data_IF_377468049983
#
_entry.id   IF_377468049983
#
_cell.length_a   1.000
_cell.length_b   1.000
_cell.length_c   1.000
_cell.angle_alpha   90.00
_cell.angle_beta   90.00
_cell.angle_gamma   90.00
#
_symmetry.space_group_name_H-M   'P 1'
#
loop_
_entity.id
_entity.type
_entity.pdbx_description
1 polymer ?
#
# COMPACT_ATOMS: atom_id res chain seq x y z
N UNK A 1 18.49 14.73 15.83
CA UNK A 1 17.22 15.01 15.78
C UNK A 1 16.48 13.94 16.27
N UNK A 2 15.10 14.49 16.97
CA UNK A 2 14.73 15.01 18.45
C UNK A 2 14.06 13.52 18.96
N UNK A 3 14.47 13.02 19.86
CA UNK A 3 14.23 11.86 20.96
C UNK A 3 12.29 11.75 21.20
N UNK A 4 11.96 13.21 20.52
CA UNK A 4 10.46 13.23 20.90
C UNK A 4 9.34 12.74 19.96
N UNK A 5 9.75 12.10 18.62
CA UNK A 5 9.13 11.01 17.59
C UNK A 5 8.91 10.05 18.22
N UNK A 6 9.64 9.43 19.20
CA UNK A 6 9.08 7.97 19.42
C UNK A 6 8.45 8.11 21.04
N UNK A 7 8.11 9.14 21.34
CA UNK A 7 7.25 9.05 22.94
C UNK A 7 5.80 9.51 22.25
N UNK A 8 5.15 9.76 20.98
CA UNK A 8 4.15 10.48 20.23
C UNK A 8 2.96 9.61 20.95
N UNK A 9 2.92 8.22 21.01
CA UNK A 9 2.28 7.41 21.46
C UNK A 9 1.89 7.64 23.39
N UNK A 10 3.21 7.75 23.88
CA UNK A 10 2.96 8.24 25.21
C UNK A 10 2.39 9.51 25.39
N UNK A 11 2.86 10.37 24.93
CA UNK A 11 1.94 12.23 24.70
C UNK A 11 0.59 11.85 24.19
N UNK A 12 0.31 10.69 23.43
CA UNK A 12 -1.36 10.48 23.14
C UNK A 12 -1.90 9.94 24.23
N UNK A 13 -1.48 9.11 25.01
CA UNK A 13 -2.46 8.75 26.50
C UNK A 13 -2.05 9.56 27.68
N UNK A 14 -1.15 10.70 27.33
CA UNK A 14 -1.16 11.61 28.65
C UNK A 14 -1.61 12.63 28.45
N UNK A 15 -1.97 13.02 27.13
CA UNK A 15 -3.01 13.93 26.73
C UNK A 15 -4.32 14.08 27.07
N UNK A 16 -4.94 12.57 27.35
CA UNK A 16 -6.10 12.77 27.99
C UNK A 16 -7.46 13.07 26.98
N UNK A 17 -6.84 12.89 25.83
CA UNK A 17 -7.53 13.99 24.24
C UNK A 17 -8.54 12.76 24.03
N UNK A 18 -9.60 13.17 23.49
CA UNK A 18 -10.38 12.13 22.46
C UNK A 18 -10.05 12.05 20.95
N UNK A 19 -9.37 12.20 20.96
CA UNK A 19 -9.21 12.86 19.28
C UNK A 19 -9.47 11.15 18.24
N UNK A 20 -10.69 11.10 17.30
CA UNK A 20 -11.15 10.22 16.48
C UNK A 20 -10.04 9.91 16.20
N UNK A 21 -9.30 9.05 16.45
CA UNK A 21 -8.09 8.99 15.17
C UNK A 21 -8.01 7.27 15.10
N UNK A 22 -6.35 6.90 14.83
CA UNK A 22 -6.39 5.16 14.35
C UNK A 22 -5.58 4.81 15.93
N UNK A 23 -5.34 5.69 16.87
CA UNK A 23 -4.72 5.61 17.90
C UNK A 23 -6.09 5.38 19.12
N UNK A 24 -6.75 6.33 18.50
CA UNK A 24 -7.87 5.84 20.17
C UNK A 24 -8.63 4.91 19.63
N UNK A 25 -8.41 4.23 18.41
CA UNK A 25 -9.33 2.90 18.30
C UNK A 25 -8.24 2.13 18.91
N UNK A 26 -7.08 1.75 18.86
CA UNK A 26 -5.96 0.92 19.98
C UNK A 26 -5.72 1.28 21.25
N UNK A 27 -6.40 2.41 21.35
CA UNK A 27 -6.43 2.94 23.04
C UNK A 27 -7.66 2.25 23.79
N UNK A 28 -8.75 2.63 23.12
CA UNK A 28 -9.78 2.21 23.66
C UNK A 28 -9.81 0.78 24.21
N UNK A 29 -10.40 0.14 25.37
CA UNK A 29 -10.21 -1.09 25.83
C UNK A 29 -11.08 -2.02 24.97
N UNK A 30 -11.09 -2.77 24.17
CA UNK A 30 -12.07 -3.82 23.47
C UNK A 30 -12.05 -5.46 24.50
N UNK A 31 -12.40 -5.99 23.56
CA UNK A 31 -12.06 -7.53 24.45
C UNK A 31 -11.46 -8.00 24.85
N UNK A 32 -9.91 -7.62 23.66
CA UNK A 32 -8.90 -7.68 24.02
C UNK A 32 -7.65 -6.75 23.93
N UNK A 33 -7.52 -5.69 25.68
CA UNK A 33 -7.10 -4.54 25.30
C UNK A 33 -5.51 -4.85 25.32
N UNK A 34 -5.09 -3.88 24.44
CA UNK A 34 -3.31 -4.26 24.15
C UNK A 34 -2.87 -3.44 25.24
N UNK A 35 -1.42 -3.93 25.33
CA UNK A 35 -0.61 -2.84 26.44
C UNK A 35 -0.18 -1.96 25.66
N UNK A 36 0.93 -1.11 26.56
CA UNK A 36 1.44 0.02 25.83
C UNK A 36 2.48 -0.39 24.68
N UNK A 37 3.30 -1.09 24.95
CA UNK A 37 3.96 -1.26 23.82
C UNK A 37 3.78 -1.55 23.11
N UNK A 38 2.18 -3.18 22.82
CA UNK A 38 1.72 -3.38 21.73
C UNK A 38 1.31 -2.39 20.99
N UNK A 39 0.91 -1.03 21.57
CA UNK A 39 0.07 -0.17 20.80
C UNK A 39 1.34 0.96 20.02
N UNK A 40 2.31 0.96 20.72
CA UNK A 40 3.99 1.39 20.16
C UNK A 40 4.14 0.67 18.83
N UNK A 41 4.31 -0.75 19.34
CA UNK A 41 5.00 -1.55 17.79
C UNK A 41 3.95 -1.33 16.89
N UNK A 42 2.64 -1.32 17.15
CA UNK A 42 1.45 -1.41 15.51
C UNK A 42 1.44 -0.05 15.19
N UNK A 43 1.43 0.74 16.28
CA UNK A 43 1.99 2.37 15.44
C UNK A 43 2.98 2.28 14.58
N UNK A 44 4.24 2.26 14.67
CA UNK A 44 5.21 1.95 14.37
C UNK A 44 4.56 1.07 12.64
N UNK A 45 4.15 0.33 13.09
CA UNK A 45 4.06 -0.74 11.68
C UNK A 45 2.98 -0.14 11.09
N UNK A 46 2.57 0.75 11.32
CA UNK A 46 1.44 1.40 10.44
C UNK A 46 2.00 2.18 9.94
N UNK A 47 2.98 3.22 10.36
CA UNK A 47 3.41 3.90 9.83
C UNK A 47 4.64 3.68 8.64
N UNK A 48 5.10 2.87 9.00
CA UNK A 48 5.87 2.43 8.62
C UNK A 48 5.55 1.60 7.05
N UNK A 49 4.31 0.95 7.32
CA UNK A 49 3.78 -0.25 5.98
C UNK A 49 3.14 1.09 5.36
N UNK A 50 2.77 1.97 5.89
CA UNK A 50 1.75 3.38 5.03
C UNK A 50 2.84 4.30 4.17
N UNK A 51 3.77 4.61 4.88
CA UNK A 51 4.45 5.53 4.42
C UNK A 51 5.17 5.25 3.21
N UNK A 52 6.16 4.19 3.83
CA UNK A 52 7.22 4.11 2.48
C UNK A 52 6.79 3.32 1.74
N UNK A 53 6.18 2.08 1.43
CA UNK A 53 5.93 2.21 -0.03
C UNK A 53 4.81 2.80 -1.04
N UNK A 54 4.13 3.81 -0.22
CA UNK A 54 3.49 5.46 -0.75
C UNK A 54 4.27 6.03 -1.56
N UNK A 55 5.55 6.25 -0.85
CA UNK A 55 6.10 7.57 -1.21
C UNK A 55 7.14 7.06 -2.44
N UNK A 56 7.43 6.09 -2.15
CA UNK A 56 7.93 4.82 -3.60
C UNK A 56 7.22 4.99 -4.65
N UNK A 57 6.05 4.62 -4.55
CA UNK A 57 5.01 4.62 -5.94
C UNK A 57 4.63 6.17 -6.17
N UNK A 58 4.82 6.89 -5.45
CA UNK A 58 4.20 8.58 -5.94
C UNK A 58 5.73 8.94 -6.64
N UNK A 59 6.73 8.66 -6.43
CA UNK A 59 7.92 8.85 -7.10
C UNK A 59 7.94 8.59 -8.22
N UNK A 60 7.28 7.09 -8.93
CA UNK A 60 7.13 6.72 -10.01
C UNK A 60 5.88 7.04 -10.58
N UNK A 61 4.78 7.42 -9.86
CA UNK A 61 4.00 8.18 -10.98
C UNK A 61 4.00 9.37 -11.01
N UNK A 62 5.71 10.00 -10.48
CA UNK A 62 5.76 11.52 -11.50
C UNK A 62 6.72 11.05 -12.14
N UNK A 63 7.78 10.06 -12.12
CA UNK A 63 8.50 9.60 -12.84
C UNK A 63 8.11 9.39 -14.62
N UNK A 64 7.03 8.22 -14.45
CA UNK A 64 6.03 7.56 -15.40
C UNK A 64 5.82 8.18 -16.10
N UNK A 65 4.09 9.37 -16.39
CA UNK A 65 3.77 10.25 -16.49
C UNK A 65 5.02 11.01 -17.48
N UNK A 66 5.95 11.59 -16.80
CA UNK A 66 6.84 12.62 -17.36
C UNK A 66 8.01 12.04 -18.35
N UNK A 67 8.22 11.00 -18.61
CA UNK A 67 8.75 9.99 -19.58
C UNK A 67 7.43 9.38 -20.70
N UNK A 68 6.24 9.55 -20.50
CA UNK A 68 5.15 9.10 -21.61
C UNK A 68 4.24 10.39 -21.57
N UNK A 69 4.99 11.34 -22.51
CA UNK A 69 4.24 12.47 -23.27
C UNK A 69 2.61 12.23 -23.29
N UNK A 70 2.33 10.99 -24.13
CA UNK A 70 0.81 10.66 -24.38
C UNK A 70 0.05 10.15 -22.75
N UNK A 71 0.79 9.70 -22.18
CA UNK A 71 0.01 9.03 -20.76
C UNK A 71 0.03 10.61 -20.01
N UNK A 72 1.10 11.56 -19.86
CA UNK A 72 0.78 12.79 -18.92
C UNK A 72 -0.51 13.41 -19.84
N UNK A 73 -0.51 13.25 -21.09
CA UNK A 73 -1.37 14.43 -21.45
C UNK A 73 -2.75 13.96 -21.16
N UNK A 74 -2.82 12.81 -21.73
CA UNK A 74 -4.61 11.85 -21.34
C UNK A 74 -4.75 12.39 -19.72
N UNK A 75 -3.97 11.53 -18.98
CA UNK A 75 -4.10 11.58 -17.40
C UNK A 75 -4.90 13.30 -16.89
N UNK A 76 -3.73 14.44 -17.87
CA UNK A 76 -3.71 15.79 -17.57
C UNK A 76 -5.72 16.01 -18.30
N UNK A 77 -6.06 15.56 -19.33
CA UNK A 77 -6.94 15.88 -19.89
C UNK A 77 -8.14 15.58 -19.00
N UNK A 78 -8.14 14.30 -18.58
CA UNK A 78 -9.01 13.76 -17.67
C UNK A 78 -9.07 14.73 -16.80
N UNK A 79 -8.34 14.97 -16.01
CA UNK A 79 -8.32 15.45 -14.66
C UNK A 79 -8.94 16.99 -14.79
N UNK A 80 -8.33 17.96 -15.83
CA UNK A 80 -9.20 19.10 -16.08
C UNK A 80 -10.66 19.02 -16.66
N UNK A 81 -10.74 17.84 -17.66
CA UNK A 81 -11.95 18.03 -17.73
C UNK A 81 -13.06 17.89 -16.97
N UNK A 82 -12.41 16.86 -15.85
CA UNK A 82 -13.35 16.04 -14.67
C UNK A 82 -13.85 16.93 -13.27
N UNK A 83 -12.95 17.93 -13.01
CA UNK A 83 -12.35 18.81 -11.66
C UNK A 83 -12.29 20.11 -12.13
N UNK A 84 -13.14 20.90 -11.75
CA UNK A 84 -13.31 22.31 -11.93
C UNK A 84 -12.18 22.80 -10.86
N UNK A 85 -11.82 22.62 -9.11
CA UNK A 85 -11.23 23.00 -8.62
C UNK A 85 -11.14 21.94 -7.32
N UNK A 86 -9.68 21.94 -6.61
CA UNK A 86 -8.93 21.14 -5.67
C UNK A 86 -10.78 21.07 -5.19
N UNK A 87 -11.35 21.87 -4.11
CA UNK A 87 -12.71 21.13 -3.43
C UNK A 87 -13.40 20.01 -4.01
N UNK A 88 -13.49 19.95 -5.46
CA UNK A 88 -14.13 18.97 -5.93
C UNK A 88 -13.38 17.53 -6.04
N UNK A 89 -12.11 17.43 -5.58
CA UNK A 89 -11.32 16.18 -5.52
C UNK A 89 -12.35 15.23 -4.74
N UNK A 90 -13.13 15.20 -4.17
CA UNK A 90 -13.67 14.07 -3.50
C UNK A 90 -13.40 12.68 -3.75
N UNK A 91 -13.35 11.49 -2.67
CA UNK A 91 -13.10 10.07 -3.12
C UNK A 91 -14.20 10.05 -4.55
N UNK A 92 -15.14 10.05 -4.25
CA UNK A 92 -16.32 9.52 -5.60
C UNK A 92 -15.73 10.05 -6.55
N UNK A 93 -15.28 11.72 -6.79
CA UNK A 93 -15.12 12.06 -7.98
C UNK A 93 -13.92 11.69 -8.60
N UNK A 94 -13.02 11.67 -7.72
CA UNK A 94 -11.49 10.74 -8.21
C UNK A 94 -11.80 9.02 -8.36
N UNK A 95 -12.70 8.45 -8.15
CA UNK A 95 -13.08 7.11 -8.40
C UNK A 95 -13.53 6.94 -9.73
N UNK A 96 -13.83 8.04 -10.85
CA UNK A 96 -14.98 8.20 -11.98
C UNK A 96 -13.61 8.40 -12.67
N UNK A 97 -12.16 9.00 -12.32
CA UNK A 97 -11.46 9.32 -13.23
C UNK A 97 -10.48 7.50 -13.94
N UNK A 98 -11.70 7.46 -14.52
CA UNK A 98 -11.33 5.63 -15.57
C UNK A 98 -9.91 5.66 -15.85
N UNK A 99 -9.22 6.93 -16.55
CA UNK A 99 -7.95 6.72 -17.39
C UNK A 99 -6.53 7.05 -16.29
N UNK A 100 -6.94 7.71 -15.03
CA UNK A 100 -6.02 8.24 -13.99
C UNK A 100 -5.65 6.90 -13.06
N UNK A 101 -6.69 6.36 -12.91
CA UNK A 101 -7.14 4.83 -12.55
C UNK A 101 -6.60 3.88 -13.12
N UNK A 102 -6.26 3.57 -14.10
CA UNK A 102 -5.74 2.98 -14.92
C UNK A 102 -4.33 2.73 -14.77
N UNK A 103 -3.82 4.33 -15.30
CA UNK A 103 -2.22 4.64 -15.00
C UNK A 103 -2.01 4.54 -13.93
N UNK A 104 -2.76 4.35 -12.72
CA UNK A 104 -2.09 4.00 -11.35
C UNK A 104 -1.94 2.63 -11.26
N UNK A 105 -2.89 1.76 -11.74
CA UNK A 105 -2.92 0.66 -11.58
C UNK A 105 -1.93 -0.16 -12.23
N UNK A 106 -1.53 0.70 -14.10
CA UNK A 106 -0.43 0.16 -14.63
C UNK A 106 0.96 0.64 -13.81
N UNK A 107 1.11 1.71 -13.13
CA UNK A 107 1.92 2.02 -12.15
C UNK A 107 2.52 1.00 -10.98
N UNK A 108 1.31 0.48 -10.26
CA UNK A 108 1.45 -0.93 -9.43
C UNK A 108 2.11 -2.02 -10.18
N UNK A 109 1.52 -2.38 -11.00
CA UNK A 109 2.21 -3.65 -11.85
C UNK A 109 3.55 -3.54 -12.37
N UNK A 110 3.80 -2.67 -12.88
CA UNK A 110 5.60 -1.81 -13.20
C UNK A 110 6.25 -2.24 -12.27
N UNK A 111 5.94 -1.51 -11.28
CA UNK A 111 6.19 -0.57 -10.07
C UNK A 111 5.58 -1.92 -8.78
N UNK A 112 5.82 -3.00 -8.57
CA UNK A 112 5.09 -3.54 -6.97
C UNK A 112 5.97 -2.97 -5.80
N UNK A 113 5.21 -1.59 -5.34
CA UNK A 113 6.56 -1.01 -4.23
C UNK A 113 6.59 -2.25 -2.98
N UNK A 114 5.91 -3.07 -2.62
CA UNK A 114 6.04 -4.44 -2.14
C UNK A 114 6.46 -6.16 -3.24
N UNK A 115 7.51 -5.55 -3.86
CA UNK A 115 7.94 -7.12 -4.68
C UNK A 115 7.82 -7.88 -4.31
N UNK A 116 8.54 -8.29 -3.12
CA UNK A 116 8.80 -9.49 -2.22
C UNK A 116 7.34 -9.89 -1.13
N UNK A 117 6.49 -10.33 -1.57
CA UNK A 117 5.27 -10.94 -0.27
C UNK A 117 5.98 -11.49 0.44
N UNK A 118 5.78 -11.23 1.80
CA UNK A 118 5.96 -11.47 3.02
C UNK A 118 5.54 -13.51 2.70
N UNK A 119 6.55 -14.39 3.36
CA UNK A 119 6.36 -15.41 3.33
C UNK A 119 5.25 -15.80 4.16
N UNK A 120 4.98 -17.26 4.00
CA UNK A 120 3.61 -18.15 4.51
C UNK A 120 4.49 -19.53 5.15
N UNK A 121 4.48 -19.97 6.14
CA UNK A 121 5.09 -21.10 6.67
C UNK A 121 3.99 -21.96 6.40
N UNK A 122 4.44 -23.30 5.82
CA UNK A 122 3.39 -24.60 5.98
C UNK A 122 3.31 -24.94 7.43
N UNK A 123 2.34 -25.43 7.61
CA UNK A 123 2.19 -25.52 9.17
C UNK A 123 1.87 -27.24 9.74
N UNK A 124 2.11 -27.51 10.63
CA UNK A 124 1.92 -28.95 11.03
C UNK A 124 1.06 -30.01 10.52
N UNK A 125 1.51 -31.24 9.85
CA UNK A 125 1.00 -31.90 9.10
C UNK A 125 1.51 -31.78 7.65
N UNK A 126 1.96 -30.61 7.21
CA UNK A 126 2.29 -29.74 5.72
C UNK A 126 0.86 -29.96 5.13
N UNK A 127 1.16 -29.52 3.41
CA UNK A 127 0.21 -29.14 2.71
C UNK A 127 0.67 -29.11 1.36
N UNK A 128 -0.69 -29.69 0.62
CA UNK A 128 -0.19 -30.23 -0.99
C UNK A 128 -0.59 -28.68 -1.61
N UNK A 129 0.09 -28.02 -2.31
CA UNK A 129 0.15 -26.95 -2.98
C UNK A 129 0.33 -27.25 -4.62
N UNK A 130 -0.64 -26.96 -5.64
CA UNK A 130 -0.21 -27.42 -7.01
C UNK A 130 0.03 -28.89 -7.29
N UNK A 131 -0.37 -29.60 -6.60
CA UNK A 131 -0.58 -30.97 -6.82
C UNK A 131 1.08 -31.81 -6.28
N UNK A 132 1.68 -30.75 -5.22
CA UNK A 132 2.85 -31.24 -4.84
C UNK A 132 2.56 -31.28 -3.04
N UNK A 133 3.42 -31.71 -2.57
CA UNK A 133 3.15 -32.09 -1.02
C UNK A 133 4.13 -31.44 -0.39
N UNK A 134 4.32 -30.72 0.60
CA UNK A 134 5.19 -29.42 1.02
C UNK A 134 5.27 -29.49 2.82
N UNK A 135 6.13 -30.30 3.34
CA UNK A 135 6.69 -30.29 4.22
C UNK A 135 6.28 -28.87 5.56
N UNK A 136 5.97 -29.70 7.01
CA UNK A 136 6.04 -28.44 8.07
C UNK A 136 7.35 -27.54 7.65
N UNK A 137 7.03 -26.41 8.16
CA UNK A 137 8.27 -25.10 8.06
C UNK A 137 8.89 -24.72 6.70
N UNK A 138 8.29 -25.35 5.28
CA UNK A 138 8.71 -24.85 3.96
C UNK A 138 7.81 -23.60 3.85
N UNK A 139 8.66 -22.42 3.42
CA UNK A 139 8.77 -21.18 3.70
C UNK A 139 7.78 -20.97 2.38
N UNK A 140 6.94 -20.08 2.06
CA UNK A 140 6.63 -20.29 0.35
C UNK A 140 5.79 -18.52 0.25
N UNK A 141 6.13 -18.09 -1.05
CA UNK A 141 5.76 -17.04 -1.22
C UNK A 141 5.65 -16.60 -2.59
N UNK A 142 4.82 -15.46 -2.85
CA UNK A 142 4.62 -15.21 -4.27
C UNK A 142 5.17 -14.43 -4.87
N UNK A 143 6.21 -14.68 -6.00
CA UNK A 143 7.14 -13.51 -6.91
C UNK A 143 6.39 -12.84 -7.54
N UNK A 144 5.52 -11.59 -6.88
CA UNK A 144 4.88 -10.86 -7.50
C UNK A 144 5.24 -10.00 -8.78
N UNK A 145 6.56 -9.49 -8.82
CA UNK A 145 7.64 -8.87 -9.69
C UNK A 145 7.36 -9.69 -10.79
N UNK A 146 7.64 -11.00 -10.93
CA UNK A 146 7.43 -12.06 -11.93
C UNK A 146 6.05 -12.24 -12.74
N UNK A 147 4.84 -11.88 -11.92
CA UNK A 147 3.61 -12.35 -12.16
C UNK A 147 3.42 -10.96 -13.23
N UNK A 148 3.54 -9.68 -12.54
CA UNK A 148 3.54 -8.50 -13.15
C UNK A 148 4.47 -8.26 -14.44
N UNK A 149 5.10 -9.44 -15.05
CA UNK A 149 5.91 -9.15 -15.95
C UNK A 149 5.81 -10.32 -16.96
N UNK A 150 5.11 -11.45 -16.64
CA UNK A 150 4.80 -12.57 -17.32
C UNK A 150 3.51 -12.16 -18.55
N UNK A 151 4.57 -12.57 -19.47
CA UNK A 151 3.89 -12.47 -20.91
C UNK A 151 2.53 -13.38 -21.08
N UNK A 152 2.31 -14.40 -19.88
CA UNK A 152 1.39 -14.87 -19.91
C UNK A 152 0.14 -14.24 -19.39
N UNK A 153 0.22 -13.45 -18.33
CA UNK A 153 -0.70 -12.47 -17.82
C UNK A 153 -0.90 -10.98 -18.55
N UNK A 154 -0.02 -10.27 -19.08
CA UNK A 154 0.14 -9.49 -19.89
C UNK A 154 0.89 -9.29 -21.10
N UNK A 155 -0.11 -9.33 -22.58
CA UNK A 155 0.65 -9.53 -23.92
C UNK A 155 2.07 -8.76 -24.39
N UNK A 156 2.15 -7.78 -23.51
CA UNK A 156 3.09 -6.12 -23.57
C UNK A 156 3.39 -5.57 -21.92
N UNK A 157 4.48 -6.95 -21.34
CA UNK A 157 4.37 -6.76 -20.08
C UNK A 157 4.92 -5.73 -19.39
N UNK A 158 6.32 -5.17 -20.53
CA UNK A 158 7.14 -4.15 -20.54
C UNK A 158 6.70 -2.56 -20.78
N UNK A 159 5.46 -2.31 -21.59
CA UNK A 159 4.18 -1.18 -21.94
C UNK A 159 3.93 -1.30 -21.31
N UNK A 160 3.61 0.19 -20.93
CA UNK A 160 2.63 1.45 -20.40
C UNK A 160 1.25 1.15 -21.15
N UNK A 161 -0.33 0.83 -20.65
CA UNK A 161 -1.32 1.08 -21.65
C UNK A 161 -1.81 2.42 -21.62
#
# INVERSE_FOLDING_TARGET
MSQDRHNLVDKRFESGEDVPDFAHHLVVPGEAPLTRDEIKEKTVQLVTAGSEPTATFNAVMCYYPANNPDVYKKSKSEIRNSLSSRKEMTLAKLANLNYLNLVIREGLRMFPSAADIFPRNIPEGGEVIMGKFLPKGTHISIAALAISFSAKNFPDPHKLI
#
